data_IF_693256449788
#
_entry.id   IF_693256449788
#
_cell.length_a   1.000
_cell.length_b   1.000
_cell.length_c   1.000
_cell.angle_alpha   90.00
_cell.angle_beta   90.00
_cell.angle_gamma   90.00
#
_symmetry.space_group_name_H-M   'P 1'
#
loop_
_entity.id
_entity.type
_entity.pdbx_description
1 polymer ?
#
# COMPACT_ATOMS: atom_id res chain seq x y z
N UNK A 1 20.50 22.80 -9.14
CA UNK A 1 20.68 21.87 -7.37
C UNK A 1 19.68 21.09 -7.59
N UNK A 2 18.93 20.33 -8.55
CA UNK A 2 17.95 19.08 -9.08
C UNK A 2 18.97 17.97 -9.47
N UNK A 3 19.60 17.91 -10.29
CA UNK A 3 20.67 17.24 -11.39
C UNK A 3 21.33 15.22 -9.79
N UNK A 4 21.18 16.15 -8.60
CA UNK A 4 21.95 15.22 -7.93
C UNK A 4 20.79 14.37 -7.33
N UNK A 5 19.49 14.54 -6.97
CA UNK A 5 18.68 13.82 -6.37
C UNK A 5 18.13 12.30 -7.59
N UNK A 6 18.86 12.04 -8.88
CA UNK A 6 18.49 10.87 -9.40
C UNK A 6 19.65 9.94 -9.29
N UNK A 7 20.80 10.12 -8.79
CA UNK A 7 21.86 9.33 -8.48
C UNK A 7 22.26 9.39 -7.42
N UNK A 8 21.07 8.86 -6.71
CA UNK A 8 21.23 7.95 -5.25
C UNK A 8 21.01 6.37 -5.82
N UNK A 9 22.24 5.91 -5.08
CA UNK A 9 22.15 4.52 -5.39
C UNK A 9 21.21 3.64 -4.47
N UNK A 10 20.21 4.36 -3.56
CA UNK A 10 19.32 3.54 -3.47
C UNK A 10 17.63 3.87 -3.97
N UNK A 11 17.21 2.84 -4.13
CA UNK A 11 15.54 2.92 -4.90
C UNK A 11 14.68 3.89 -4.26
N UNK A 12 13.88 4.53 -4.90
CA UNK A 12 12.65 5.13 -3.97
C UNK A 12 11.44 4.61 -4.29
N UNK A 13 10.94 4.05 -2.87
CA UNK A 13 9.74 3.50 -2.68
C UNK A 13 8.41 4.00 -2.10
N UNK A 14 7.07 4.10 -2.65
CA UNK A 14 6.08 4.81 -2.48
C UNK A 14 5.11 3.81 -1.35
N UNK A 15 4.89 3.83 0.12
CA UNK A 15 4.08 2.99 0.32
C UNK A 15 3.10 3.38 0.82
N UNK A 16 1.77 3.34 0.84
CA UNK A 16 -0.11 3.35 0.42
C UNK A 16 -0.04 2.57 1.66
N UNK A 17 -0.01 1.52 2.49
CA UNK A 17 -0.55 0.67 3.18
C UNK A 17 -0.02 0.40 4.52
N UNK A 18 0.07 -0.71 5.25
CA UNK A 18 0.90 -1.23 6.08
C UNK A 18 2.09 -0.93 6.57
N UNK A 19 2.96 -0.41 5.93
CA UNK A 19 4.88 -0.35 5.83
C UNK A 19 4.02 1.71 6.05
N UNK A 20 3.50 2.14 5.99
CA UNK A 20 3.64 3.35 5.95
C UNK A 20 3.75 3.68 7.68
N UNK A 21 4.30 4.69 8.09
CA UNK A 21 5.00 5.54 9.64
C UNK A 21 3.35 5.52 10.28
N UNK A 22 3.54 4.48 11.60
CA UNK A 22 2.02 4.94 12.44
C UNK A 22 1.39 3.09 12.00
N UNK A 23 1.61 2.69 10.98
CA UNK A 23 0.78 1.64 10.29
C UNK A 23 1.58 0.04 10.93
N UNK A 24 0.87 -0.97 11.00
CA UNK A 24 1.39 -2.30 12.04
C UNK A 24 2.20 -2.60 11.19
N UNK A 25 2.60 -3.03 10.26
CA UNK A 25 3.86 -3.17 9.31
C UNK A 25 5.39 -2.42 9.44
N UNK A 26 4.95 -1.37 9.87
CA UNK A 26 6.06 -0.09 9.92
C UNK A 26 7.51 -0.41 10.46
N UNK A 27 7.17 -1.98 11.58
CA UNK A 27 8.58 -2.14 11.88
C UNK A 27 9.42 -2.78 10.81
N UNK A 28 8.87 -3.06 10.18
CA UNK A 28 9.77 -3.99 8.70
C UNK A 28 10.18 -3.15 7.98
N UNK A 29 9.87 -1.72 7.76
CA UNK A 29 11.08 -1.19 6.83
C UNK A 29 12.13 -0.61 7.96
N UNK A 30 12.16 -0.11 9.35
CA UNK A 30 12.48 0.10 10.33
C UNK A 30 13.54 -0.62 10.42
N UNK A 31 13.59 -1.86 10.64
CA UNK A 31 14.42 -3.10 10.78
C UNK A 31 15.90 -3.03 9.80
N UNK A 32 16.63 -2.15 10.43
CA UNK A 32 18.18 -2.89 9.70
C UNK A 32 18.24 -4.12 9.23
N UNK A 33 17.80 -5.20 10.07
CA UNK A 33 18.13 -6.88 9.07
C UNK A 33 17.23 -6.51 7.77
N UNK A 34 16.32 -6.18 7.41
CA UNK A 34 15.77 -6.23 6.52
C UNK A 34 16.10 -5.02 5.29
N UNK A 35 17.51 -4.71 5.63
CA UNK A 35 18.23 -3.41 4.87
C UNK A 35 17.78 -2.04 5.58
N UNK A 36 18.50 -0.84 4.30
CA UNK A 36 18.61 0.10 5.03
C UNK A 36 17.01 1.20 3.99
N UNK A 37 16.54 1.63 4.73
CA UNK A 37 15.25 2.87 4.58
C UNK A 37 15.66 4.49 5.27
N UNK A 38 15.30 5.75 4.54
CA UNK A 38 14.94 6.27 5.13
C UNK A 38 13.72 7.18 4.37
N UNK A 39 13.35 7.70 5.06
CA UNK A 39 12.23 8.17 4.74
C UNK A 39 12.45 10.10 4.24
N UNK A 40 11.97 10.00 3.23
CA UNK A 40 11.74 11.46 2.25
C UNK A 40 10.85 12.05 2.12
N UNK A 41 9.72 11.96 2.66
CA UNK A 41 8.35 12.82 2.53
C UNK A 41 7.26 12.33 2.52
N UNK A 42 6.13 12.73 2.69
CA UNK A 42 4.91 12.58 2.45
C UNK A 42 4.61 12.57 0.74
N UNK A 43 4.27 11.44 0.33
CA UNK A 43 3.47 12.00 -1.09
C UNK A 43 2.23 11.65 -1.30
N UNK A 44 1.71 12.29 -2.25
CA UNK A 44 0.32 12.07 -3.19
C UNK A 44 0.93 11.62 -3.89
N UNK A 45 -0.27 11.95 -5.46
CA UNK A 45 0.07 10.78 -5.89
C UNK A 45 -0.87 11.49 -6.95
N UNK A 46 -0.36 12.04 -8.71
CA UNK A 46 -1.10 12.58 -10.16
C UNK A 46 -2.23 11.51 -10.31
N UNK A 47 -2.07 10.44 -10.62
CA UNK A 47 -3.20 9.50 -11.79
C UNK A 47 -4.03 8.57 -10.40
N UNK A 48 -5.14 9.01 -10.63
CA UNK A 48 -5.98 8.09 -9.48
C UNK A 48 -6.08 7.02 -9.80
N UNK A 49 -5.97 5.98 -8.33
CA UNK A 49 -6.10 4.73 -8.37
C UNK A 49 -7.29 4.23 -7.39
N UNK A 50 -7.58 3.58 -7.54
CA UNK A 50 -8.75 2.60 -6.12
C UNK A 50 -7.80 1.62 -5.28
N UNK A 51 -7.73 2.61 -3.99
CA UNK A 51 -7.29 2.13 -2.85
C UNK A 51 -8.72 1.65 -2.30
N UNK A 52 -8.08 0.10 -2.06
CA UNK A 52 -9.91 -0.92 -1.21
C UNK A 52 -9.00 -1.29 0.00
N UNK A 53 -9.80 -1.48 1.24
CA UNK A 53 -9.53 -3.17 2.13
C UNK A 53 -10.20 -3.82 1.47
N UNK A 54 -9.77 -5.18 1.71
CA UNK A 54 -10.43 -6.45 1.08
C UNK A 54 -9.85 -7.70 2.16
N UNK A 55 -10.44 -8.86 1.41
CA UNK A 55 -10.25 -10.40 2.18
C UNK A 55 -10.83 -10.08 3.69
N UNK A 56 -10.90 -11.47 4.33
CA UNK A 56 -11.08 -11.70 5.89
C UNK A 56 -10.14 -10.82 6.31
N UNK A 57 -8.59 -10.88 6.28
CA UNK A 57 -7.32 -9.91 6.79
C UNK A 57 -7.28 -8.14 6.97
N UNK A 58 -8.26 -7.71 6.03
CA UNK A 58 -8.29 -6.32 5.61
C UNK A 58 -6.99 -5.55 5.40
N UNK A 59 -6.75 -6.53 4.39
CA UNK A 59 -5.34 -5.78 3.77
C UNK A 59 -5.74 -4.61 2.31
N UNK A 60 -5.13 -3.63 2.81
CA UNK A 60 -5.24 -2.97 1.90
C UNK A 60 -4.64 -2.73 0.43
N UNK A 61 -5.03 -2.69 -0.58
CA UNK A 61 -5.03 -2.92 -2.17
C UNK A 61 -4.87 -1.89 -2.98
N UNK A 62 -4.32 -1.23 -3.55
CA UNK A 62 -3.62 -0.20 -4.81
C UNK A 62 -4.23 -1.20 -6.21
N UNK A 63 -5.83 -1.19 -6.61
CA UNK A 63 -5.69 -1.65 -8.37
C UNK A 63 -5.35 -0.95 -9.09
N UNK A 64 -4.58 -1.71 -10.53
CA UNK A 64 -4.05 -0.90 -11.09
C UNK A 64 -5.18 -0.81 -12.34
N UNK A 65 -6.07 0.17 -11.77
CA UNK A 65 -7.27 0.59 -12.09
C UNK A 65 -6.61 2.61 -12.71
N UNK A 66 -6.20 2.89 -13.62
CA UNK A 66 -6.29 4.31 -13.41
C UNK A 66 -6.92 5.20 -13.88
N UNK A 67 -7.47 6.41 -13.56
CA UNK A 67 -8.47 7.42 -13.68
C UNK A 67 -9.71 7.05 -12.39
N UNK A 68 -9.54 6.21 -11.51
CA UNK A 68 -10.58 5.90 -10.74
C UNK A 68 -9.72 5.86 -8.96
N UNK A 69 -10.93 6.31 -8.17
CA UNK A 69 -10.68 6.41 -6.51
C UNK A 69 -9.88 7.90 -6.46
N UNK A 70 -9.08 7.80 -5.53
CA UNK A 70 -8.61 9.10 -5.16
C UNK A 70 -7.09 9.13 -4.71
N UNK A 71 -6.20 8.40 -5.16
CA UNK A 71 -5.09 8.50 -5.22
C UNK A 71 -4.45 8.32 -6.29
N UNK A 72 -3.47 9.47 -6.78
CA UNK A 72 -2.49 9.51 -7.71
C UNK A 72 -0.60 8.91 -8.05
N UNK A 73 -0.25 9.23 -8.83
CA UNK A 73 1.13 8.67 -8.59
C UNK A 73 2.07 10.41 -8.47
N UNK A 74 3.47 9.75 -7.63
CA UNK A 74 4.91 11.32 -7.78
C UNK A 74 6.02 10.42 -8.63
N UNK A 75 6.48 11.10 -9.08
CA UNK A 75 7.39 11.36 -10.19
C UNK A 75 8.36 10.06 -10.42
N UNK A 76 8.54 9.27 -9.49
CA UNK A 76 9.42 8.56 -9.65
C UNK A 76 9.91 7.20 -8.13
N UNK A 77 8.87 6.38 -8.18
CA UNK A 77 8.44 5.62 -7.00
C UNK A 77 8.42 3.86 -6.81
N UNK A 78 8.69 2.89 -6.46
CA UNK A 78 7.98 1.16 -6.56
C UNK A 78 7.24 1.69 -5.72
N UNK A 79 6.06 1.15 -6.76
CA UNK A 79 4.47 1.13 -6.35
C UNK A 79 3.74 -0.43 -6.36
N UNK A 80 3.23 -0.95 -4.97
CA UNK A 80 2.89 -2.27 -5.45
C UNK A 80 1.33 -2.45 -6.03
N UNK A 81 1.38 -2.74 -7.04
CA UNK A 81 -0.08 -2.27 -7.31
C UNK A 81 -0.54 -4.24 -7.65
N UNK A 82 -2.12 -4.47 -7.57
CA UNK A 82 -2.45 -5.73 -8.18
C UNK A 82 -3.14 -5.67 -9.07
N UNK A 83 -2.38 -6.05 -10.16
CA UNK A 83 -2.97 -6.07 -11.84
C UNK A 83 -3.70 -6.75 -11.77
N UNK A 84 -3.62 -7.74 -11.69
CA UNK A 84 -5.02 -9.14 -11.69
C UNK A 84 -5.72 -9.31 -10.71
N UNK A 85 -7.15 -8.56 -10.46
CA UNK A 85 -7.94 -8.58 -9.46
C UNK A 85 -9.81 -9.20 -10.01
N UNK A 86 -10.26 -9.36 -9.00
CA UNK A 86 -11.89 -9.74 -9.24
C UNK A 86 -12.48 -8.44 -9.34
N UNK A 87 -13.09 -8.26 -9.94
CA UNK A 87 -14.16 -6.91 -10.74
C UNK A 87 -15.05 -6.49 -9.55
N UNK A 88 -15.41 -7.13 -8.64
CA UNK A 88 -16.21 -6.98 -6.97
C UNK A 88 -15.40 -5.99 -6.16
N UNK A 89 -14.18 -6.15 -6.50
CA UNK A 89 -13.48 -4.74 -5.36
C UNK A 89 -13.45 -3.74 -5.81
N UNK A 90 -14.13 -3.33 -6.91
CA UNK A 90 -14.03 -1.96 -7.61
C UNK A 90 -16.08 -1.30 -6.83
N UNK A 91 -16.49 -1.97 -6.30
CA UNK A 91 -17.76 -1.88 -5.45
C UNK A 91 -17.50 -1.66 -4.54
N UNK A 92 -16.45 -1.93 -3.78
CA UNK A 92 -15.66 -1.93 -2.40
C UNK A 92 -15.33 -0.35 -2.31
N UNK A 93 -15.69 0.53 -0.65
CA UNK A 93 -15.46 1.44 -0.37
C UNK A 93 -14.08 1.81 -1.09
N UNK A 94 -13.09 3.04 -1.23
CA UNK A 94 -12.36 3.20 -2.23
C UNK A 94 -11.87 4.89 -0.87
N UNK A 95 -10.58 4.58 -0.57
CA UNK A 95 -10.16 5.29 0.39
C UNK A 95 -8.96 6.46 -0.33
N UNK A 96 -8.79 7.28 0.20
CA UNK A 96 -7.96 8.34 0.03
C UNK A 96 -6.30 8.00 0.57
N UNK A 97 -6.80 7.55 2.07
CA UNK A 97 -5.61 6.80 2.48
C UNK A 97 -6.31 6.14 3.47
N UNK A 98 -4.67 4.99 3.43
CA UNK A 98 -4.95 3.68 4.44
C UNK A 98 -5.01 4.51 5.69
N UNK A 99 -5.96 4.01 7.12
CA UNK A 99 -5.02 3.67 8.54
C UNK A 99 -5.87 2.58 8.76
N UNK A 100 -4.98 2.21 9.89
CA UNK A 100 -5.54 0.30 10.22
C UNK A 100 -6.29 1.37 11.34
N UNK A 101 -6.15 2.83 12.06
CA UNK A 101 -7.04 3.52 12.93
C UNK A 101 -8.04 4.19 12.17
N UNK A 102 -8.40 3.78 11.18
CA UNK A 102 -9.25 5.02 10.42
C UNK A 102 -11.14 4.49 10.86
N UNK A 103 -11.59 5.27 9.88
CA UNK A 103 -13.10 5.41 10.51
C UNK A 103 -14.15 4.28 9.84
N UNK A 104 -13.66 3.41 8.92
CA UNK A 104 -13.86 2.13 8.84
C UNK A 104 -14.10 1.14 9.74
N UNK A 105 -13.24 0.98 10.60
CA UNK A 105 -13.49 0.25 11.97
C UNK A 105 -12.87 -1.54 11.48
N UNK A 106 -11.78 -1.71 10.00
CA UNK A 106 -11.53 -2.52 9.55
C UNK A 106 -9.60 -2.67 9.96
N UNK A 107 -9.93 -3.40 10.89
CA UNK A 107 -8.32 -3.61 11.39
C UNK A 107 -7.68 -4.62 10.97
N UNK A 108 -6.38 -4.11 10.20
CA UNK A 108 -5.60 -5.27 9.31
C UNK A 108 -5.39 -6.37 10.35
N UNK A 109 -5.17 -7.38 10.09
CA UNK A 109 -4.95 -8.75 10.57
C UNK A 109 -3.07 -9.37 10.29
N UNK A 110 -2.87 -9.01 11.12
CA UNK A 110 -0.95 -9.18 11.15
C UNK A 110 -1.08 -10.85 10.79
N UNK A 111 0.21 -11.10 9.68
CA UNK A 111 1.07 -11.95 9.42
C UNK A 111 0.66 -13.26 9.70
N UNK A 112 0.72 -13.55 11.66
CA UNK A 112 0.85 -14.64 12.33
C UNK A 112 0.41 -14.87 13.30
N UNK A 113 -1.14 -14.01 13.21
CA UNK A 113 -2.21 -14.10 13.65
C UNK A 113 -3.17 -15.25 12.70
N UNK A 114 -2.67 -15.29 11.53
CA UNK A 114 -3.81 -15.63 9.95
C UNK A 114 -3.86 -16.99 10.33
N UNK A 115 -4.93 -17.67 9.75
CA UNK A 115 -4.92 -19.03 9.60
C UNK A 115 -4.04 -19.63 8.41
N UNK A 116 -3.44 -20.46 8.57
CA UNK A 116 -2.07 -21.03 7.51
C UNK A 116 -3.01 -21.93 6.32
N UNK A 117 -4.20 -22.44 6.84
CA UNK A 117 -4.92 -23.17 5.71
C UNK A 117 -5.39 -22.26 4.83
N UNK A 118 -5.72 -21.25 5.21
CA UNK A 118 -6.49 -20.17 4.50
C UNK A 118 -5.81 -19.44 3.10
N UNK A 119 -6.20 -19.59 2.19
CA UNK A 119 -5.62 -18.97 0.67
C UNK A 119 -6.43 -17.38 0.57
N UNK A 120 -6.44 -16.69 1.16
CA UNK A 120 -7.52 -15.12 0.86
C UNK A 120 -6.70 -14.55 -0.37
N UNK A 121 -5.62 -15.10 -1.14
CA UNK A 121 -5.83 -14.70 -2.77
C UNK A 121 -6.98 -14.93 -3.56
N UNK A 122 -7.45 -15.94 -3.39
CA UNK A 122 -9.36 -16.35 -3.72
C UNK A 122 -10.31 -15.42 -3.65
N UNK A 123 -9.85 -14.67 -2.53
CA UNK A 123 -10.62 -13.36 -3.02
C UNK A 123 -10.19 -12.19 -3.48
N UNK A 124 -9.36 -12.09 -4.27
CA UNK A 124 -8.99 -10.96 -4.92
C UNK A 124 -8.64 -11.29 -5.82
N UNK A 125 -8.13 -12.84 -6.40
CA UNK A 125 -7.83 -13.26 -7.97
C UNK A 125 -8.68 -13.47 -8.47
#
# INVERSE_FOLDING_TARGET
MYENLFKSPLHRVFVYGTLKRGEPNHSLIKDTANGYAKFLGFGRTTVLYPLVIATKYNIPFLLKKPNMGNVGELTKASIYFLPRYRSSLLDSPMYASYSNNGSHGLKYCEKYVRDPSYDHRKEVQ
#
